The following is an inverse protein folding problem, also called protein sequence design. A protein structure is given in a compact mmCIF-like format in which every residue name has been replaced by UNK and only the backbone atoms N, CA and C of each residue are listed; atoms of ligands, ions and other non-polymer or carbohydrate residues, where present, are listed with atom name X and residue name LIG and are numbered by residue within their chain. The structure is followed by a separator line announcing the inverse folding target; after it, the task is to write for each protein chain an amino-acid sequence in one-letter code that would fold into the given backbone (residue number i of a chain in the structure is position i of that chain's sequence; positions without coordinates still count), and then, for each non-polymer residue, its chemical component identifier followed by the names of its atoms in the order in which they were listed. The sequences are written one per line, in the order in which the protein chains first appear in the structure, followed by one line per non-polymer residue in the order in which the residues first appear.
data_IF_387001536035
#
_entry.id   IF_387001536035
#
_cell.length_a   1.000
_cell.length_b   1.000
_cell.length_c   1.000
_cell.angle_alpha   90.00
_cell.angle_beta   90.00
_cell.angle_gamma   90.00
#
_symmetry.space_group_name_H-M   'P 1'
#
loop_
_entity.id
_entity.type
_entity.pdbx_description
1 polymer ?
#
# COMPACT_ATOMS: atom_id res chain seq x y z
N UNK A 1 -13.37 -24.44 32.00
CA UNK A 1 -11.50 -23.32 31.46
C UNK A 1 -12.23 -22.75 30.10
N UNK A 2 -12.04 -21.61 30.33
CA UNK A 2 -12.45 -20.86 29.23
C UNK A 2 -11.51 -21.22 28.15
N UNK A 3 -11.84 -21.55 26.87
CA UNK A 3 -10.91 -21.77 25.63
C UNK A 3 -10.39 -20.54 25.78
N UNK A 4 -8.65 -20.81 25.42
CA UNK A 4 -8.09 -19.62 25.08
C UNK A 4 -8.02 -18.88 23.47
N UNK A 5 -8.79 -18.55 23.19
CA UNK A 5 -8.69 -17.84 21.58
C UNK A 5 -7.49 -17.38 21.43
N UNK A 6 -6.78 -17.82 20.51
CA UNK A 6 -5.20 -17.55 19.59
C UNK A 6 -5.61 -16.16 18.90
N UNK A 7 -4.91 -15.26 19.29
CA UNK A 7 -5.00 -13.95 18.25
C UNK A 7 -4.64 -13.83 16.58
N UNK A 8 -5.60 -13.32 16.18
CA UNK A 8 -5.30 -12.92 14.75
C UNK A 8 -4.06 -12.24 14.73
N UNK A 9 -3.01 -12.91 13.94
CA UNK A 9 -1.35 -12.23 14.09
C UNK A 9 -1.55 -11.25 12.45
N UNK A 10 -1.48 -10.46 12.49
CA UNK A 10 -1.64 -9.67 10.94
C UNK A 10 -0.58 -8.70 10.99
N UNK A 11 0.17 -8.65 9.93
CA UNK A 11 1.52 -8.16 9.35
C UNK A 11 0.88 -7.42 8.49
N UNK A 12 1.53 -6.00 8.46
CA UNK A 12 0.82 -4.71 7.34
C UNK A 12 2.31 -4.40 7.02
N UNK A 13 2.86 -4.37 5.67
CA UNK A 13 3.86 -4.05 5.22
C UNK A 13 3.72 -3.28 3.82
N UNK A 14 4.54 -2.17 3.77
CA UNK A 14 4.40 -1.06 2.76
C UNK A 14 4.91 0.66 2.97
N UNK A 15 5.09 1.49 2.04
CA UNK A 15 5.38 2.48 2.21
C UNK A 15 4.56 3.76 3.61
N UNK A 16 4.26 4.50 3.22
CA UNK A 16 4.54 5.81 4.37
C UNK A 16 2.80 5.36 4.59
N UNK A 17 1.84 5.10 3.11
CA UNK A 17 0.42 5.38 2.74
C UNK A 17 0.18 4.16 4.19
N UNK A 18 0.55 3.15 4.89
CA UNK A 18 0.24 2.46 6.27
C UNK A 18 0.03 3.17 7.35
N UNK A 19 1.32 3.87 7.62
CA UNK A 19 1.29 5.10 8.80
C UNK A 19 1.14 6.79 8.79
N UNK A 20 0.41 7.19 7.16
CA UNK A 20 0.73 8.54 7.44
C UNK A 20 -0.58 8.65 6.45
N UNK A 21 -1.26 9.84 7.16
CA UNK A 21 -2.60 10.24 6.55
C UNK A 21 -2.33 11.53 5.70
N UNK A 22 -3.21 11.91 4.95
CA UNK A 22 -3.48 13.69 4.67
C UNK A 22 -3.99 14.13 5.65
N UNK A 23 -3.31 14.64 6.63
CA UNK A 23 -3.75 15.57 7.65
C UNK A 23 -2.77 16.69 7.68
N UNK A 24 -3.13 18.06 7.93
CA UNK A 24 -2.42 19.25 8.00
C UNK A 24 -0.92 19.17 9.37
N UNK A 25 -1.57 18.02 10.59
CA UNK A 25 -0.52 18.15 11.54
C UNK A 25 0.50 17.12 11.72
N UNK A 26 0.86 16.77 10.12
CA UNK A 26 1.52 15.80 10.01
C UNK A 26 1.20 14.30 9.93
N UNK A 27 2.51 13.15 10.50
CA UNK A 27 2.02 11.95 10.09
C UNK A 27 1.17 11.28 11.84
N UNK A 28 0.23 10.87 11.35
CA UNK A 28 -0.17 10.13 12.76
C UNK A 28 -0.83 8.76 12.87
N UNK A 29 -0.74 8.05 13.64
CA UNK A 29 -1.19 6.78 13.41
C UNK A 29 -2.21 5.99 14.11
N UNK A 30 -2.84 7.07 14.56
CA UNK A 30 -4.23 7.04 15.31
C UNK A 30 -5.78 6.38 14.48
N UNK A 31 -5.77 6.79 13.55
CA UNK A 31 -6.42 6.84 12.39
C UNK A 31 -6.24 6.45 11.14
N UNK A 32 -4.95 5.50 11.35
CA UNK A 32 -4.91 4.71 10.33
C UNK A 32 -5.78 3.47 9.89
N UNK A 33 -5.74 3.27 8.88
CA UNK A 33 -6.36 1.75 8.53
C UNK A 33 -5.91 0.75 9.28
N UNK A 34 -4.54 0.84 9.84
CA UNK A 34 -4.37 -0.35 10.68
C UNK A 34 -4.93 -0.36 11.99
N UNK A 35 -4.96 0.89 12.67
CA UNK A 35 -5.86 0.70 13.99
C UNK A 35 -7.57 0.93 13.97
N UNK A 36 -8.07 1.42 12.42
CA UNK A 36 -9.34 0.91 12.20
C UNK A 36 -9.86 -0.35 12.12
N UNK A 37 -8.83 -1.64 11.79
CA UNK A 37 -8.68 -2.64 11.31
C UNK A 37 -8.62 -3.38 12.76
N UNK A 38 -7.78 -2.83 13.81
CA UNK A 38 -7.43 -3.34 14.78
C UNK A 38 -8.78 -3.32 15.64
N UNK A 39 -9.18 -1.91 16.09
CA UNK A 39 -10.39 -1.80 16.72
C UNK A 39 -11.62 -2.66 15.73
N UNK A 40 -11.88 -2.70 14.55
CA UNK A 40 -12.84 -3.24 14.27
C UNK A 40 -13.04 -4.65 14.58
N UNK A 41 -11.67 -5.58 14.79
CA UNK A 41 -11.29 -7.00 14.98
C UNK A 41 -11.76 -6.95 16.51
N UNK A 42 -11.11 -5.81 17.52
CA UNK A 42 -11.62 -6.44 18.50
C UNK A 42 -12.94 -6.19 19.39
N UNK A 43 -13.87 -5.04 18.35
CA UNK A 43 -15.18 -4.56 18.90
C UNK A 43 -16.00 -6.22 18.20
N UNK A 44 -15.47 -7.03 17.28
CA UNK A 44 -15.61 -8.23 16.96
C UNK A 44 -15.25 -9.33 17.79
N UNK A 45 -14.71 -9.08 19.01
CA UNK A 45 -14.80 -10.20 19.68
C UNK A 45 -13.20 -10.86 19.69
N UNK A 46 -12.60 -10.93 18.52
CA UNK A 46 -11.04 -10.57 18.10
C UNK A 46 -10.30 -10.51 18.51
N UNK A 47 -9.80 -11.76 19.62
CA UNK A 47 -8.30 -11.13 19.86
C UNK A 47 -7.30 -10.64 18.47
N UNK A 48 -6.19 -9.71 18.53
CA UNK A 48 -5.48 -9.72 17.20
C UNK A 48 -4.05 -8.71 18.05
N UNK A 49 -2.70 -9.31 17.23
CA UNK A 49 -1.48 -9.11 17.24
C UNK A 49 -1.41 -8.47 15.91
N UNK A 50 -0.81 -6.74 15.80
CA UNK A 50 -0.63 -6.15 14.59
C UNK A 50 1.05 -5.63 14.43
N UNK A 51 1.57 -6.37 13.58
CA UNK A 51 3.07 -6.25 13.60
C UNK A 51 2.70 -4.81 11.93
N UNK A 52 2.95 -3.80 12.66
CA UNK A 52 3.34 -2.98 11.31
C UNK A 52 4.64 -2.51 10.86
N UNK A 53 5.07 -2.61 9.74
CA UNK A 53 6.49 -2.35 9.01
C UNK A 53 5.97 -1.15 7.52
N UNK A 54 6.28 0.28 8.25
CA UNK A 54 5.68 0.80 7.77
C UNK A 54 7.40 1.58 6.96
N UNK A 55 7.93 1.67 6.01
CA UNK A 55 9.17 2.31 5.50
C UNK A 55 8.40 3.47 4.46
N UNK A 56 8.78 4.46 4.94
CA UNK A 56 8.73 5.55 3.78
C UNK A 56 9.68 5.13 2.22
N UNK A 57 9.00 5.23 1.35
CA UNK A 57 9.11 5.18 -0.02
C UNK A 57 10.20 3.99 0.04
N UNK A 58 9.48 2.47 0.44
CA UNK A 58 9.92 1.60 0.51
C UNK A 58 9.18 0.62 -1.07
N UNK A 59 10.42 0.33 -1.39
CA UNK A 59 9.76 -0.45 -3.31
C UNK A 59 9.58 -1.94 -2.63
N UNK A 60 8.30 -2.81 -3.46
CA UNK A 60 8.38 -3.87 -3.17
C UNK A 60 9.39 -4.92 -3.22
N UNK A 61 10.21 -4.84 -3.66
CA UNK A 61 12.06 -5.61 -3.74
C UNK A 61 11.96 -5.76 -2.48
N UNK A 62 12.47 -5.10 -1.54
CA UNK A 62 12.61 -4.59 -0.37
C UNK A 62 12.08 -5.61 0.67
N UNK A 63 10.63 -6.12 0.66
CA UNK A 63 10.19 -7.40 1.27
C UNK A 63 10.63 -8.75 1.06
N UNK A 64 11.58 -8.77 -0.18
CA UNK A 64 12.48 -10.28 -0.61
C UNK A 64 13.61 -10.35 0.27
N UNK A 65 13.82 -9.07 1.22
CA UNK A 65 15.07 -8.96 1.95
C UNK A 65 14.99 -9.48 3.60
N UNK A 66 13.50 -8.91 3.87
CA UNK A 66 13.08 -9.08 5.34
C UNK A 66 12.21 -9.93 5.33
N UNK A 67 11.67 -10.69 4.43
CA UNK A 67 10.71 -11.53 4.60
C UNK A 67 10.69 -12.83 5.41
N UNK A 68 11.89 -13.32 5.69
CA UNK A 68 12.17 -14.53 6.51
C UNK A 68 12.07 -14.19 8.10
N UNK A 69 12.84 -12.99 8.36
CA UNK A 69 12.41 -12.43 9.96
C UNK A 69 10.90 -11.62 10.25
N UNK A 70 10.82 -11.43 9.44
CA UNK A 70 8.98 -10.71 9.51
C UNK A 70 8.04 -11.50 9.59
N UNK A 71 7.90 -12.72 8.80
CA UNK A 71 7.59 -13.94 8.62
C UNK A 71 7.43 -15.07 9.28
N UNK A 72 8.72 -15.51 9.24
CA UNK A 72 9.09 -16.72 9.83
C UNK A 72 9.14 -16.50 11.45
N UNK A 73 9.58 -15.10 11.62
CA UNK A 73 9.78 -14.23 13.15
C UNK A 73 8.22 -14.38 13.78
N UNK A 74 7.13 -13.79 13.02
CA UNK A 74 5.53 -13.38 13.56
C UNK A 74 5.04 -14.33 13.15
N UNK A 75 5.05 -14.94 12.09
CA UNK A 75 3.87 -16.32 12.00
C UNK A 75 2.66 -15.43 11.78
N UNK A 76 2.67 -14.82 10.82
CA UNK A 76 1.10 -14.14 10.57
C UNK A 76 -0.20 -15.09 10.21
N UNK A 77 -1.22 -14.59 10.41
CA UNK A 77 -1.94 -15.55 9.71
C UNK A 77 -2.86 -14.70 8.30
N UNK A 78 -2.17 -12.94 8.65
CA UNK A 78 -2.63 -11.82 7.65
C UNK A 78 -2.02 -11.60 7.16
N UNK A 79 -1.60 -11.03 5.99
CA UNK A 79 -0.63 -10.41 5.36
C UNK A 79 -1.03 -9.19 4.94
N UNK A 80 -1.08 -8.11 4.76
CA UNK A 80 -1.34 -6.67 4.10
C UNK A 80 -0.59 -6.18 3.02
N UNK A 81 -0.38 -6.02 1.94
CA UNK A 81 0.66 -5.23 0.91
C UNK A 81 0.45 -4.19 0.31
N UNK A 82 1.06 -3.09 0.65
CA UNK A 82 0.50 -1.82 -0.41
C UNK A 82 1.32 -0.71 -0.85
N UNK A 83 1.93 -2.13 -1.82
CA UNK A 83 3.31 -1.36 -2.45
C UNK A 83 2.58 -1.01 -4.06
N UNK A 84 3.16 -0.66 -4.70
CA UNK A 84 2.93 0.35 -6.35
C UNK A 84 3.44 1.65 -6.22
N UNK A 85 2.59 2.23 -5.75
CA UNK A 85 2.00 3.40 -5.69
C UNK A 85 4.04 4.71 -5.56
N UNK A 86 4.57 4.04 -4.94
CA UNK A 86 6.02 4.52 -5.33
C UNK A 86 6.74 4.16 -6.16
N UNK A 87 6.66 2.92 -6.45
CA UNK A 87 7.32 2.29 -8.26
C UNK A 87 6.58 3.36 -9.39
N UNK A 88 5.46 3.73 -8.82
CA UNK A 88 4.83 4.07 -10.36
C UNK A 88 4.96 6.26 -10.26
N UNK A 89 5.36 6.64 -9.21
CA UNK A 89 6.37 8.42 -9.37
C UNK A 89 7.28 8.22 -10.06
N UNK A 90 8.66 7.39 -9.48
CA UNK A 90 9.38 8.11 -10.09
C UNK A 90 10.48 6.69 -10.96
N UNK A 91 10.69 6.87 -12.45
CA UNK A 91 11.07 5.68 -13.14
C UNK A 91 12.54 5.91 -13.33
N UNK A 92 13.23 6.95 -13.46
CA UNK A 92 14.50 7.48 -13.87
C UNK A 92 15.48 8.03 -13.18
N UNK A 93 14.62 8.70 -11.86
CA UNK A 93 15.43 9.35 -11.00
C UNK A 93 16.72 8.73 -10.32
N UNK A 94 17.93 9.56 -10.79
CA UNK A 94 19.07 8.73 -9.43
C UNK A 94 18.37 8.40 -7.95
N UNK A 95 18.99 7.58 -7.72
CA UNK A 95 18.53 7.48 -5.56
C UNK A 95 19.02 8.48 -4.51
N UNK A 96 20.37 8.82 -5.71
CA UNK A 96 21.25 10.64 -5.05
C UNK A 96 20.10 11.44 -5.15
N UNK A 97 19.05 11.47 -6.21
CA UNK A 97 18.84 13.21 -6.35
C UNK A 97 17.20 12.89 -5.37
N UNK A 98 16.63 11.25 -5.55
CA UNK A 98 15.20 10.93 -4.90
C UNK A 98 15.93 11.13 -3.29
N UNK A 99 17.01 10.74 -2.86
CA UNK A 99 17.92 11.02 -1.22
C UNK A 99 17.71 12.29 -1.23
N UNK A 100 18.06 13.28 -1.84
CA UNK A 100 18.41 14.62 -1.83
C UNK A 100 17.14 15.50 -1.94
N UNK A 101 16.51 14.90 -2.57
CA UNK A 101 15.13 15.63 -2.43
C UNK A 101 13.56 15.10 -1.41
N UNK A 102 13.74 14.04 -0.85
CA UNK A 102 13.56 13.28 0.45
C UNK A 102 14.21 14.25 2.03
N UNK A 103 15.57 13.93 1.38
CA UNK A 103 15.81 14.65 2.95
C UNK A 103 16.03 16.29 3.49
N UNK A 104 15.36 17.21 1.59
CA UNK A 104 15.17 18.35 1.87
C UNK A 104 13.59 18.62 2.67
N UNK A 105 12.43 17.67 2.67
CA UNK A 105 11.80 17.64 3.08
C UNK A 105 11.73 17.33 4.71
N UNK A 106 12.67 17.08 5.09
CA UNK A 106 12.35 16.57 6.56
C UNK A 106 13.42 17.76 7.32
N UNK A 107 13.32 19.01 6.91
CA UNK A 107 14.32 19.98 7.69
C UNK A 107 13.50 21.19 7.63
N UNK A 108 12.91 21.88 8.25
CA UNK A 108 11.72 23.36 7.55
C UNK A 108 13.62 24.28 7.63
N UNK A 109 12.81 25.21 7.19
CA UNK A 109 14.07 26.10 6.83
C UNK A 109 13.62 27.12 5.09
N UNK A 110 13.56 28.55 6.11
CA UNK A 110 13.27 29.63 4.66
C UNK A 110 14.51 29.46 3.17
N UNK A 111 15.78 29.37 3.65
CA UNK A 111 16.49 29.20 2.55
C UNK A 111 16.24 27.39 1.79
N UNK A 112 15.59 26.20 2.22
CA UNK A 112 15.45 25.20 1.80
C UNK A 112 13.96 25.36 1.44
N UNK A 113 13.02 25.86 1.52
CA UNK A 113 11.79 25.88 1.64
C UNK A 113 11.55 26.65 -0.22
N UNK A 114 12.33 28.07 -0.57
CA UNK A 114 13.12 28.55 -1.41
C UNK A 114 13.45 27.50 -2.53
N UNK A 115 14.81 27.09 -2.06
CA UNK A 115 15.01 25.90 -2.93
C UNK A 115 14.51 24.98 -3.72
N UNK A 116 13.59 24.25 -2.44
CA UNK A 116 12.28 23.24 -3.14
C UNK A 116 11.80 23.80 -4.39
N UNK A 117 11.41 25.12 -3.62
CA UNK A 117 10.05 25.42 -5.04
C UNK A 117 10.41 26.11 -5.94
N UNK A 118 11.59 26.85 -5.98
CA UNK A 118 11.96 27.61 -6.87
C UNK A 118 13.45 26.68 -7.71
N UNK A 119 14.04 25.53 -7.46
CA UNK A 119 15.13 24.80 -8.03
C UNK A 119 14.93 23.58 -8.13
N UNK A 120 14.40 22.90 -7.00
CA UNK A 120 14.21 20.83 -7.29
C UNK A 120 12.98 21.15 -7.66
N UNK A 121 11.64 21.87 -7.43
CA UNK A 121 10.48 21.49 -8.26
C UNK A 121 10.60 21.56 -9.95
N UNK A 122 11.28 22.80 -10.24
CA UNK A 122 11.20 22.72 -11.33
C UNK A 122 12.12 21.75 -12.15
N UNK A 123 12.91 21.27 -11.88
CA UNK A 123 13.88 20.14 -12.12
C UNK A 123 13.15 18.86 -12.05
N UNK A 124 12.44 18.67 -10.92
CA UNK A 124 11.94 17.63 -10.87
C UNK A 124 10.46 16.79 -11.45
N UNK A 125 9.84 18.75 -12.03
CA UNK A 125 8.82 18.34 -13.43
C UNK A 125 9.17 18.22 -14.80
N UNK A 126 10.53 18.76 -14.73
CA UNK A 126 11.30 18.52 -15.91
C UNK A 126 11.42 17.52 -16.42
N UNK A 127 12.23 16.44 -15.83
CA UNK A 127 12.30 14.97 -15.68
C UNK A 127 11.36 14.23 -15.60
N UNK A 128 10.46 14.53 -15.08
CA UNK A 128 8.96 14.04 -14.89
C UNK A 128 8.32 14.12 -16.46
N UNK A 129 8.62 15.49 -16.93
CA UNK A 129 7.75 15.03 -18.09
C UNK A 129 8.76 14.91 -19.38
N UNK A 130 10.15 14.87 -19.41
CA UNK A 130 10.72 14.06 -20.19
C UNK A 130 10.49 12.82 -20.45
N UNK A 131 10.49 11.93 -19.12
CA UNK A 131 10.16 10.78 -18.41
C UNK A 131 8.88 10.26 -19.26
N UNK A 132 7.89 10.86 -18.64
CA UNK A 132 6.03 10.94 -19.69
C UNK A 132 6.47 10.60 -21.21
N UNK A 133 7.20 11.43 -21.90
CA UNK A 133 7.12 11.64 -23.62
C UNK A 133 8.09 10.22 -24.02
N UNK A 134 9.49 10.05 -23.23
CA UNK A 134 9.96 8.46 -23.29
C UNK A 134 8.85 7.27 -22.94
N UNK A 135 7.69 7.39 -22.46
CA UNK A 135 6.62 6.69 -21.72
C UNK A 135 5.89 6.17 -23.05
N UNK A 136 5.90 7.31 -23.69
CA UNK A 136 4.77 7.45 -25.06
C UNK A 136 5.97 6.52 -26.37
N UNK A 137 6.85 7.03 -26.57
CA UNK A 137 7.64 6.04 -27.66
C UNK A 137 7.40 4.91 -27.97
N UNK A 138 7.71 4.17 -28.99
CA UNK A 138 7.71 3.14 -29.27
C UNK A 138 8.53 2.32 -28.48
N UNK A 139 9.95 2.82 -28.31
CA UNK A 139 10.91 2.11 -27.50
C UNK A 139 10.27 2.11 -25.97
N UNK A 140 9.30 2.90 -25.48
CA UNK A 140 8.64 2.62 -24.32
C UNK A 140 7.97 1.55 -23.64
N UNK A 141 7.62 0.70 -25.05
CA UNK A 141 6.93 -0.41 -24.59
C UNK A 141 8.23 -1.48 -23.53
N UNK A 142 9.05 -1.48 -23.72
CA UNK A 142 10.34 -2.02 -22.91
C UNK A 142 10.25 -1.47 -21.58
N UNK A 143 9.84 -0.31 -21.43
CA UNK A 143 10.26 1.14 -19.99
C UNK A 143 8.95 1.29 -19.47
N UNK A 144 7.80 1.02 -20.00
CA UNK A 144 6.74 1.33 -19.38
C UNK A 144 5.71 0.76 -18.74
N UNK A 145 6.20 -0.68 -18.87
CA UNK A 145 5.46 -1.53 -18.10
C UNK A 145 6.34 -2.57 -17.25
N UNK A 146 7.87 -1.90 -17.96
CA UNK A 146 8.46 -2.78 -16.59
C UNK A 146 8.76 -2.48 -15.42
N UNK A 147 7.88 -1.75 -14.93
CA UNK A 147 8.21 -1.45 -13.10
C UNK A 147 7.02 -2.11 -12.80
N UNK A 148 5.57 -1.85 -13.24
CA UNK A 148 4.46 -2.01 -12.65
C UNK A 148 5.04 -3.85 -12.67
N UNK A 149 5.46 -4.42 -13.95
CA UNK A 149 5.39 -5.97 -14.03
C UNK A 149 6.92 -6.65 -12.92
N UNK A 150 8.23 -5.11 -12.86
CA UNK A 150 8.81 -5.60 -11.90
C UNK A 150 8.27 -5.68 -10.74
N UNK A 151 6.93 -4.69 -10.39
CA UNK A 151 6.56 -4.83 -8.86
C UNK A 151 5.35 -6.01 -8.47
N UNK A 152 5.23 -6.36 -9.22
CA UNK A 152 4.21 -7.12 -9.13
C UNK A 152 4.96 -8.82 -9.17
N UNK A 153 6.42 -9.02 -10.10
CA UNK A 153 6.78 -10.05 -10.34
C UNK A 153 7.78 -10.17 -8.55
N UNK A 154 7.82 -8.92 -8.08
CA UNK A 154 8.78 -8.97 -6.36
C UNK A 154 7.54 -9.43 -5.54
N UNK A 155 6.50 -9.00 -5.65
CA UNK A 155 5.29 -9.12 -4.95
C UNK A 155 4.89 -10.49 -5.11
N UNK A 156 4.63 -11.33 -6.27
CA UNK A 156 4.67 -12.18 -6.53
C UNK A 156 5.76 -13.27 -5.87
N UNK A 157 6.74 -13.06 -5.86
CA UNK A 157 7.77 -14.06 -4.98
C UNK A 157 7.72 -13.55 -3.51
N UNK A 158 7.27 -12.97 -3.41
CA UNK A 158 7.34 -12.57 -2.02
C UNK A 158 6.03 -13.49 -1.22
N UNK A 159 4.76 -13.67 -2.04
CA UNK A 159 3.55 -14.42 -1.72
C UNK A 159 4.48 -16.02 -2.11
N UNK A 160 5.11 -16.01 -3.30
CA UNK A 160 5.33 -18.50 -3.27
C UNK A 160 6.18 -18.23 -2.00
N UNK A 161 6.96 -16.91 -1.57
CA UNK A 161 7.93 -17.96 -0.07
C UNK A 161 7.19 -17.76 0.63
N UNK A 162 6.29 -16.58 0.89
CA UNK A 162 4.94 -16.73 2.00
C UNK A 162 4.05 -18.28 2.09
N UNK A 163 3.94 -18.60 0.86
CA UNK A 163 2.85 -19.82 0.53
C UNK A 163 3.78 -20.79 1.03
N UNK A 164 5.30 -21.21 0.56
CA UNK A 164 5.71 -22.40 1.01
C UNK A 164 6.31 -22.81 2.86
N UNK A 165 5.55 -21.27 3.49
CA UNK A 165 6.08 -21.74 4.78
C UNK A 165 4.71 -21.64 5.98
N UNK A 166 3.33 -21.18 5.05
CA UNK A 166 2.49 -21.16 5.69
C UNK A 166 1.42 -20.85 4.44
N UNK A 167 0.05 -20.56 4.63
CA UNK A 167 -1.21 -20.43 3.95
C UNK A 167 -1.77 -19.34 4.78
N UNK A 168 -1.18 -18.20 5.12
CA UNK A 168 -1.87 -16.76 5.45
C UNK A 168 -2.58 -15.94 4.30
N UNK A 169 -3.65 -15.40 4.70
CA UNK A 169 -4.37 -14.96 3.88
C UNK A 169 -3.32 -13.44 3.48
N UNK A 170 -3.37 -13.42 2.49
CA UNK A 170 -2.38 -11.91 1.77
C UNK A 170 -3.18 -11.62 1.23
N UNK A 171 -3.14 -9.72 1.00
CA UNK A 171 -4.02 -8.91 0.68
C UNK A 171 -3.11 -7.89 0.05
N UNK A 172 -3.57 -7.59 -1.48
CA UNK A 172 -2.67 -7.07 -2.25
C UNK A 172 -3.32 -5.51 -2.83
N UNK A 173 -2.77 -4.49 -2.02
CA UNK A 173 -4.05 -3.24 -2.58
C UNK A 173 -3.79 -2.99 -3.52
N UNK A 174 -4.97 -2.37 -4.17
CA UNK A 174 -5.03 -1.44 -5.16
C UNK A 174 -4.46 -0.04 -5.17
N UNK A 175 -3.78 0.41 -5.84
CA UNK A 175 -3.09 2.07 -6.07
C UNK A 175 -4.36 2.58 -6.68
N UNK A 176 -4.09 3.94 -5.81
CA UNK A 176 -4.71 4.82 -6.58
C UNK A 176 -4.26 6.12 -7.71
N UNK A 177 -4.74 6.05 -8.66
CA UNK A 177 -4.20 7.80 -9.22
C UNK A 177 -4.22 8.64 -8.54
N UNK A 178 -2.84 10.04 -8.67
CA UNK A 178 -3.17 10.85 -7.87
C UNK A 178 -4.50 12.20 -8.24
N UNK A 179 -4.75 12.49 -7.13
CA UNK A 179 -5.87 13.88 -7.10
C UNK A 179 -5.38 14.88 -8.80
N UNK A 180 -6.34 15.01 -9.31
CA UNK A 180 -6.24 15.80 -10.39
C UNK A 180 -4.75 17.07 -10.75
N UNK A 181 -5.00 17.79 -9.51
CA UNK A 181 -3.63 18.66 -9.17
C UNK A 181 -2.29 18.52 -8.54
N UNK A 182 -2.44 17.11 -8.98
CA UNK A 182 -0.92 16.06 -8.61
C UNK A 182 -0.74 15.61 -9.97
N UNK A 183 -1.59 15.63 -10.74
CA UNK A 183 -1.08 14.53 -12.17
C UNK A 183 0.11 15.29 -12.83
N UNK A 184 -0.33 16.72 -13.06
CA UNK A 184 0.91 17.96 -13.27
C UNK A 184 2.08 17.35 -12.79
N UNK A 185 2.20 17.25 -11.85
CA UNK A 185 3.34 17.05 -10.92
C UNK A 185 4.42 15.62 -10.80
N UNK A 186 3.59 14.57 -11.79
CA UNK A 186 3.76 12.96 -11.89
C UNK A 186 3.20 12.93 -13.40
N UNK A 187 3.64 13.26 -14.30
CA UNK A 187 3.23 13.30 -15.47
C UNK A 187 3.51 11.30 -15.83
N UNK A 188 2.47 10.50 -15.95
CA UNK A 188 2.46 9.49 -16.63
C UNK A 188 2.15 8.40 -15.00
N UNK A 189 2.38 8.68 -14.36
CA UNK A 189 2.02 8.17 -13.38
C UNK A 189 0.46 7.45 -13.11
N UNK A 190 -0.32 7.99 -13.33
CA UNK A 190 -2.05 7.11 -13.79
C UNK A 190 -1.73 5.79 -14.53
N UNK A 191 -1.16 6.24 -16.12
CA UNK A 191 -1.37 5.11 -16.32
C UNK A 191 -0.46 3.89 -16.17
N UNK A 192 0.68 4.05 -15.42
CA UNK A 192 1.87 3.22 -14.81
C UNK A 192 1.12 2.56 -13.56
N UNK A 193 0.27 3.43 -12.74
CA UNK A 193 -0.82 2.62 -11.68
C UNK A 193 -1.58 1.77 -12.39
N UNK A 194 -2.27 2.60 -13.34
CA UNK A 194 -3.48 1.60 -13.98
C UNK A 194 -2.89 0.20 -14.66
N UNK A 195 -1.48 0.41 -15.25
CA UNK A 195 -0.58 -1.05 -15.49
C UNK A 195 -0.40 -2.03 -14.41
N UNK A 196 -0.58 -1.20 -13.18
CA UNK A 196 0.12 -2.13 -12.12
C UNK A 196 -1.12 -2.58 -11.35
N UNK A 197 -1.98 -2.28 -11.00
CA UNK A 197 -3.76 -2.62 -10.61
C UNK A 197 -4.18 -3.65 -11.61
N UNK A 198 -4.10 -3.49 -13.11
CA UNK A 198 -4.42 -4.27 -13.86
C UNK A 198 -3.72 -5.92 -13.94
N UNK A 199 -2.14 -5.80 -13.75
CA UNK A 199 -1.30 -6.79 -13.73
C UNK A 199 -1.82 -7.31 -12.08
N UNK A 200 -1.47 -6.66 -11.21
CA UNK A 200 -1.67 -7.79 -9.87
C UNK A 200 -3.33 -8.16 -9.70
N UNK A 201 -4.11 -7.02 -10.17
CA UNK A 201 -5.45 -8.25 -10.72
C UNK A 201 -5.09 -9.46 -11.12
N UNK A 202 -5.00 -9.85 -12.34
CA UNK A 202 -4.66 -10.47 -13.09
C UNK A 202 -3.63 -11.63 -12.77
N UNK A 203 -2.53 -11.17 -11.98
CA UNK A 203 -1.74 -12.07 -11.05
C UNK A 203 -2.90 -13.17 -9.98
N UNK A 204 -3.24 -12.36 -9.10
CA UNK A 204 -4.20 -12.74 -8.26
C UNK A 204 -5.61 -13.68 -9.11
N UNK A 205 -5.72 -12.86 -9.71
CA UNK A 205 -7.14 -13.86 -10.44
C UNK A 205 -5.99 -15.20 -11.62
N UNK A 206 -5.07 -15.26 -12.19
CA UNK A 206 -3.94 -16.65 -12.14
C UNK A 206 -3.77 -17.67 -11.31
N UNK A 207 -3.48 -16.90 -9.94
CA UNK A 207 -3.60 -17.61 -9.20
C UNK A 207 -4.12 -18.27 -8.51
N UNK A 208 -5.12 -17.95 -8.62
CA UNK A 208 -6.83 -18.97 -8.29
C UNK A 208 -6.52 -19.68 -6.93
N UNK A 209 -6.32 -18.47 -5.70
CA UNK A 209 -5.83 -18.81 -4.10
C UNK A 209 -6.49 -18.17 -3.50
N UNK A 210 -7.70 -19.16 -2.40
CA UNK A 210 -8.79 -18.41 -1.91
C UNK A 210 -8.00 -17.17 -0.93
N UNK A 211 -7.21 -17.65 -0.49
CA UNK A 211 -5.65 -16.97 0.72
C UNK A 211 -5.47 -15.73 -0.29
N UNK A 212 -5.58 -15.60 -1.26
CA UNK A 212 -4.56 -14.46 -2.14
C UNK A 212 -5.83 -13.50 -2.18
N UNK A 213 -6.03 -12.41 -2.54
CA UNK A 213 -6.80 -11.14 -2.56
C UNK A 213 -6.63 -10.24 -3.25
N UNK A 214 -7.49 -9.12 -3.98
CA UNK A 214 -6.71 -8.33 -4.66
C UNK A 214 -7.61 -6.83 -4.14
N UNK A 215 -7.27 -6.38 -3.09
CA UNK A 215 -8.38 -5.66 -2.47
C UNK A 215 -8.64 -4.02 -3.22
N UNK A 216 -9.79 -4.12 -3.49
CA UNK A 216 -9.67 -2.60 -4.76
C UNK A 216 -10.72 -1.58 -3.73
N UNK A 217 -9.66 -0.52 -3.73
CA UNK A 217 -9.81 0.59 -2.79
C UNK A 217 -10.64 1.92 -3.64
N UNK A 218 -10.06 1.20 -5.18
CA UNK A 218 -11.22 2.30 -6.06
C UNK A 218 -13.01 1.91 -5.52
N UNK A 219 -13.11 0.71 -5.61
CA UNK A 219 -14.73 0.82 -5.35
C UNK A 219 -14.92 1.84 -3.76
N UNK A 220 -14.07 1.54 -2.83
CA UNK A 220 -14.46 2.58 -1.65
C UNK A 220 -14.50 3.88 -2.05
N UNK A 221 -13.25 4.45 -3.18
CA UNK A 221 -13.41 5.76 -3.41
C UNK A 221 -14.49 5.95 -4.08
N UNK A 222 -15.19 5.09 -4.88
CA UNK A 222 -16.73 5.37 -5.65
C UNK A 222 -17.91 5.44 -4.85
N UNK A 223 -17.77 4.26 -3.96
CA UNK A 223 -18.81 4.30 -2.67
C UNK A 223 -19.05 5.26 -1.59
N UNK A 224 -17.88 5.68 -1.02
CA UNK A 224 -18.02 6.48 -0.14
C UNK A 224 -17.24 8.08 -0.10
N UNK A 225 -16.94 8.10 -1.21
CA UNK A 225 -16.71 9.72 -1.56
C UNK A 225 -16.81 9.79 -3.21
N UNK A 226 -17.56 9.26 -3.39
CA UNK A 226 -18.44 9.72 -5.06
C UNK A 226 -17.27 9.79 -6.27
N UNK A 227 -16.43 8.83 -6.16
CA UNK A 227 -15.34 8.75 -6.62
C UNK A 227 -14.41 10.15 -6.96
N UNK A 228 -14.25 11.25 -5.69
CA UNK A 228 -13.43 12.15 -5.66
C UNK A 228 -12.43 11.53 -5.02
N UNK A 229 -11.32 11.92 -6.10
CA UNK A 229 -9.89 11.80 -4.91
C UNK A 229 -9.84 12.99 -4.47
N UNK A 230 -9.90 14.23 -4.52
CA UNK A 230 -9.75 14.94 -3.90
C UNK A 230 -10.39 15.15 -2.43
N UNK A 231 -11.25 14.92 -1.84
CA UNK A 231 -11.55 14.15 -0.91
C UNK A 231 -10.73 12.54 -0.24
N UNK A 232 -10.34 11.61 -1.00
CA UNK A 232 -9.44 10.46 -0.67
C UNK A 232 -8.47 10.76 -0.31
N UNK A 233 -7.99 11.58 -1.19
CA UNK A 233 -6.08 11.31 -0.95
C UNK A 233 -5.75 12.96 -1.62
N UNK A 234 -6.07 13.60 -0.28
CA UNK A 234 -6.35 15.38 -0.71
C UNK A 234 -4.49 15.66 -0.93
N UNK A 235 -3.49 15.04 -0.68
CA UNK A 235 -2.16 15.40 -0.72
C UNK A 235 -1.75 14.76 -1.70
N UNK A 236 -2.47 13.27 -2.83
CA UNK A 236 -2.25 12.78 -3.99
C UNK A 236 -1.37 11.92 -3.80
N UNK A 237 -1.57 11.19 -2.15
CA UNK A 237 -0.77 9.78 -1.77
C UNK A 237 -1.16 9.34 -0.93
N UNK A 238 -1.74 9.84 -0.14
CA UNK A 238 -2.35 9.80 2.01
C UNK A 238 -3.68 9.25 1.73
N UNK A 239 -4.30 8.67 2.66
CA UNK A 239 -5.76 8.79 2.95
C UNK A 239 -5.77 9.76 3.54
N UNK A 240 -7.05 9.83 3.55
CA UNK A 240 -7.57 10.62 4.38
C UNK A 240 -8.11 10.31 6.01
N UNK A 241 -8.36 10.28 7.18
CA UNK A 241 -9.08 9.91 8.53
C UNK A 241 -9.79 9.18 7.99
N UNK A 242 -11.22 9.52 7.06
CA UNK A 242 -12.03 9.33 6.84
C UNK A 242 -11.83 7.79 5.94
N UNK A 243 -11.21 8.27 5.17
CA UNK A 243 -10.63 6.73 3.66
C UNK A 243 -10.12 5.97 4.66
N UNK A 244 -8.80 5.85 5.88
CA UNK A 244 -8.33 5.24 6.87
C UNK A 244 -9.46 4.26 7.44
N UNK A 245 -10.99 4.97 8.28
CA UNK A 245 -11.35 4.10 8.46
C UNK A 245 -12.32 3.50 7.81
N UNK A 246 -12.41 3.80 6.50
CA UNK A 246 -13.43 2.93 5.79
C UNK A 246 -12.30 1.77 4.95
N UNK A 247 -11.60 1.93 4.55
CA UNK A 247 -10.10 0.74 4.45
C UNK A 247 -10.41 0.22 5.33
N UNK A 248 -9.96 -0.12 7.14
CA UNK A 248 -10.01 -0.69 8.20
C UNK A 248 -10.81 -1.63 8.12
N UNK A 249 -12.54 -0.83 7.88
CA UNK A 249 -13.71 -1.67 8.19
C UNK A 249 -14.01 -2.71 7.20
N UNK A 250 -13.79 -2.42 5.69
CA UNK A 250 -13.65 -3.32 5.04
C UNK A 250 -12.50 -4.55 5.19
N UNK A 251 -11.53 -4.49 5.66
CA UNK A 251 -10.53 -4.72 5.85
C UNK A 251 -10.65 -6.19 6.97
N UNK A 252 -11.84 -5.55 8.34
CA UNK A 252 -12.26 -6.16 9.03
C UNK A 252 -13.16 -7.17 8.66
N UNK A 253 -14.13 -6.91 7.63
CA UNK A 253 -15.09 -7.95 7.28
C UNK A 253 -14.48 -9.36 6.78
N UNK A 254 -13.26 -8.83 5.76
CA UNK A 254 -12.37 -9.91 4.91
C UNK A 254 -11.55 -10.38 6.26
N UNK A 255 -10.97 -10.00 6.93
CA UNK A 255 -10.32 -10.87 7.69
C UNK A 255 -10.92 -11.69 8.85
N UNK A 256 -12.45 -11.24 8.84
CA UNK A 256 -12.98 -12.06 10.36
C UNK A 256 -13.84 -13.21 8.89
N UNK A 257 -14.40 -12.93 7.90
CA UNK A 257 -14.77 -13.81 6.80
C UNK A 257 -13.75 -15.11 6.29
N UNK A 258 -12.76 -14.49 6.18
CA UNK A 258 -11.20 -15.67 6.60
C UNK A 258 -10.85 -16.33 7.48
N UNK A 259 -11.38 -15.72 8.49
CA UNK A 259 -11.05 -16.17 10.01
C UNK A 259 -11.65 -17.63 10.10
N UNK A 260 -12.83 -17.13 10.10
CA UNK A 260 -13.99 -17.93 10.40
C UNK A 260 -13.66 -19.32 9.60
N UNK A 261 -13.00 -19.32 8.23
CA UNK A 261 -13.17 -20.77 8.03
C UNK A 261 -11.65 -21.57 8.69
N UNK A 262 -10.96 -20.88 9.39
CA UNK A 262 -9.72 -21.19 9.56
C UNK A 262 -10.23 -21.65 11.23
N UNK A 263 -9.64 -23.37 10.90
CA UNK A 263 -9.99 -23.69 12.30
C UNK A 263 -9.22 -23.07 13.97
N UNK A 264 -8.35 -22.92 13.79
CA UNK A 264 -7.35 -22.39 14.97
C UNK A 264 -7.59 -20.58 15.00
N UNK A 265 -8.52 -20.29 14.32
CA UNK A 265 -9.24 -19.00 14.83
C UNK A 265 -10.08 -19.09 15.00
N UNK A 266 -11.40 -19.98 14.91
CA UNK A 266 -12.72 -19.99 14.87
C UNK A 266 -13.10 -19.48 16.72
N UNK A 267 -14.05 -18.81 17.26
CA UNK A 267 -14.27 -18.25 18.36
C UNK A 267 -15.38 -20.01 18.63
N UNK A 268 -14.70 -20.38 19.89
CA UNK A 268 -15.45 -21.53 20.56
C UNK A 268 -16.65 -21.02 21.14
N UNK A 269 -17.69 -21.05 20.26
CA UNK A 269 -18.83 -20.49 21.74
C UNK A 269 -19.95 -20.21 20.22
N UNK A 270 -20.46 -20.50 19.09
CA UNK A 270 -21.68 -20.14 18.49
C UNK A 270 -22.62 -21.04 17.94
N UNK A 271 -22.50 -22.24 18.94
CA UNK A 271 -23.37 -23.56 18.95
C UNK A 271 -24.43 -22.63 20.64
N UNK A 272 -25.43 -21.69 19.45
CA UNK A 272 -26.59 -21.93 20.28
C UNK A 272 -27.76 -21.85 19.17
#
# INVERSE_FOLDING_TARGET
MAELQLPIRILLKGPSNISWMSYPGGPRTDFTFARALEAGLLDAGRAVVMQTNSVPSELAKQTLRTWEAEVMGFSPDVIVLTYGQYESVHLFLPRWLERHANSNKARPGFVRERYRRYVLRPVWIFLARQQSRLDRSPIARWTKSARPRRTVRDIARFVDNVQQVGSPLVIIFEVLPPARRYQSWFPGMEARIAEYNRIAAEYVRELDKPNVRFFRVTELVEEYADGDLEIAIPDGFHWTPYMHQVIGTELTRDVISWADTQEHLKVSGTDQ
#
